data_IF_877667203444
#
_entry.id   IF_877667203444
#
_cell.length_a   1.000
_cell.length_b   1.000
_cell.length_c   1.000
_cell.angle_alpha   90.00
_cell.angle_beta   90.00
_cell.angle_gamma   90.00
#
_symmetry.space_group_name_H-M   'P 1'
#
loop_
_entity.id
_entity.type
_entity.pdbx_description
1 polymer ?
#
# COMPACT_ATOMS: atom_id res chain seq x y z
N UNK A 1 -43.61 -20.11 -37.08
CA UNK A 1 -43.24 -19.10 -36.20
C UNK A 1 -41.99 -19.50 -35.12
N UNK A 2 -41.24 -18.27 -36.31
CA UNK A 2 -40.18 -18.60 -35.42
C UNK A 2 -40.05 -18.05 -33.75
N UNK A 3 -39.38 -18.80 -32.56
CA UNK A 3 -39.59 -18.34 -31.22
C UNK A 3 -38.68 -17.42 -31.40
N UNK A 4 -39.50 -15.86 -31.46
CA UNK A 4 -38.46 -14.88 -31.27
C UNK A 4 -37.80 -14.74 -29.79
N UNK A 5 -36.81 -15.37 -29.11
CA UNK A 5 -35.85 -15.18 -28.40
C UNK A 5 -35.37 -13.62 -28.09
N UNK A 6 -35.13 -13.50 -27.15
CA UNK A 6 -34.79 -11.84 -26.49
C UNK A 6 -33.04 -11.37 -26.78
N UNK A 7 -32.98 -10.37 -27.84
CA UNK A 7 -31.12 -10.31 -27.99
C UNK A 7 -31.16 -9.46 -26.63
N UNK A 8 -30.09 -10.24 -25.69
CA UNK A 8 -29.23 -9.65 -24.91
C UNK A 8 -28.02 -8.60 -25.32
N UNK A 9 -27.62 -8.83 -26.56
CA UNK A 9 -26.54 -8.11 -26.98
C UNK A 9 -26.90 -6.50 -26.10
N UNK A 10 -25.18 -6.18 -25.81
CA UNK A 10 -25.20 -4.83 -25.61
C UNK A 10 -23.65 -4.62 -24.54
N UNK A 11 -23.84 -3.31 -23.92
CA UNK A 11 -22.98 -2.90 -23.17
C UNK A 11 -23.55 -1.81 -22.06
N UNK A 12 -23.71 -2.79 -21.14
CA UNK A 12 -24.63 -2.54 -19.65
C UNK A 12 -23.89 -2.06 -18.29
N UNK A 13 -24.74 -1.20 -18.31
CA UNK A 13 -23.81 -0.61 -16.61
C UNK A 13 -24.41 -0.99 -15.30
N UNK A 14 -23.52 -1.23 -14.61
CA UNK A 14 -24.61 -1.09 -13.07
C UNK A 14 -25.32 0.27 -12.73
N UNK A 15 -26.96 0.52 -12.32
CA UNK A 15 -27.00 1.23 -11.70
C UNK A 15 -27.61 0.44 -10.15
N UNK A 16 -27.75 -0.34 -9.81
CA UNK A 16 -28.08 -0.58 -8.41
C UNK A 16 -27.65 -2.19 -7.93
N UNK A 17 -27.32 -2.23 -6.80
CA UNK A 17 -27.57 -3.88 -5.99
C UNK A 17 -28.08 -3.60 -4.91
N UNK A 18 -28.36 -4.69 -4.88
CA UNK A 18 -29.62 -5.09 -3.67
C UNK A 18 -28.52 -6.41 -3.06
N UNK A 19 -28.11 -6.00 -1.56
CA UNK A 19 -28.19 -7.81 -0.97
C UNK A 19 -26.85 -8.18 -1.47
N UNK A 20 -25.65 -7.62 -1.75
CA UNK A 20 -24.92 -8.65 -2.45
C UNK A 20 -23.73 -9.15 -1.40
N UNK A 21 -23.78 -8.44 -0.46
CA UNK A 21 -23.04 -8.43 0.66
C UNK A 21 -23.53 -9.75 1.45
N UNK A 22 -24.96 -9.95 2.07
CA UNK A 22 -25.52 -10.67 2.51
C UNK A 22 -25.30 -12.26 2.06
N UNK A 23 -25.68 -12.34 0.59
CA UNK A 23 -25.35 -13.40 -0.65
C UNK A 23 -23.90 -14.35 0.12
N UNK A 24 -22.85 -12.61 -0.29
CA UNK A 24 -21.53 -13.35 -0.16
C UNK A 24 -21.47 -14.57 1.51
N UNK A 25 -22.54 -13.44 2.28
CA UNK A 25 -22.43 -13.75 3.62
C UNK A 25 -23.14 -15.44 3.93
N UNK A 26 -24.25 -15.56 3.00
CA UNK A 26 -24.84 -16.73 3.54
C UNK A 26 -23.99 -17.95 2.33
N UNK A 27 -23.37 -17.51 1.80
CA UNK A 27 -22.05 -18.60 0.57
C UNK A 27 -21.23 -19.03 1.64
N UNK A 28 -20.79 -18.23 2.87
CA UNK A 28 -19.85 -18.47 3.62
C UNK A 28 -18.26 -17.78 3.71
N UNK A 29 -18.47 -16.87 2.58
CA UNK A 29 -17.57 -15.64 2.33
C UNK A 29 -17.51 -14.56 3.64
N UNK A 30 -16.16 -15.04 4.16
CA UNK A 30 -15.62 -13.69 5.44
C UNK A 30 -15.57 -11.95 4.73
N UNK A 31 -16.02 -11.50 6.22
CA UNK A 31 -16.38 -10.29 6.31
C UNK A 31 -15.70 -9.63 5.45
N UNK A 32 -14.44 -9.65 5.57
CA UNK A 32 -13.71 -8.60 4.79
C UNK A 32 -13.42 -9.20 3.26
N UNK A 33 -13.42 -9.89 2.76
CA UNK A 33 -13.34 -10.60 1.48
C UNK A 33 -14.78 -9.92 1.15
N UNK A 34 -16.04 -9.91 1.74
CA UNK A 34 -17.58 -9.21 1.27
C UNK A 34 -16.99 -7.80 1.05
N UNK A 35 -16.42 -7.17 1.62
CA UNK A 35 -16.32 -5.64 1.33
C UNK A 35 -15.54 -5.60 0.24
N UNK A 36 -14.36 -6.53 -0.29
CA UNK A 36 -14.04 -5.76 -1.25
C UNK A 36 -14.59 -6.21 -2.27
N UNK A 37 -15.31 -7.44 -2.31
CA UNK A 37 -16.17 -8.08 -3.42
C UNK A 37 -17.28 -6.76 -3.60
N UNK A 38 -17.80 -6.67 -3.04
CA UNK A 38 -19.14 -5.42 -3.03
C UNK A 38 -18.33 -3.84 -3.25
N UNK A 39 -16.72 -3.54 -2.67
CA UNK A 39 -16.75 -2.42 -3.63
C UNK A 39 -15.72 -2.59 -4.69
N UNK A 40 -15.24 -3.59 -5.16
CA UNK A 40 -14.79 -4.22 -6.58
C UNK A 40 -16.16 -4.55 -7.10
N UNK A 41 -17.36 -4.77 -7.13
CA UNK A 41 -18.53 -5.10 -7.81
C UNK A 41 -19.51 -3.81 -7.93
N UNK A 42 -18.69 -2.57 -7.13
CA UNK A 42 -20.00 -1.39 -7.31
C UNK A 42 -20.15 -1.10 -8.51
N UNK A 43 -19.29 -0.97 -9.66
CA UNK A 43 -19.78 -0.52 -10.78
C UNK A 43 -19.18 -1.42 -12.00
N UNK A 44 -19.52 -2.70 -12.10
CA UNK A 44 -18.81 -3.43 -13.38
C UNK A 44 -19.39 -3.17 -14.54
N UNK A 45 -18.79 -3.37 -15.69
CA UNK A 45 -18.96 -3.18 -16.93
C UNK A 45 -19.41 -4.26 -17.09
N UNK A 46 -20.35 -4.59 -18.11
CA UNK A 46 -20.71 -6.10 -18.76
C UNK A 46 -20.96 -6.17 -20.18
N UNK A 47 -20.22 -6.59 -20.74
CA UNK A 47 -20.60 -6.34 -22.39
C UNK A 47 -21.07 -7.89 -22.60
N UNK A 48 -22.59 -7.94 -23.31
CA UNK A 48 -23.12 -9.55 -23.50
C UNK A 48 -22.87 -9.70 -25.00
N UNK A 49 -22.37 -10.44 -25.85
CA UNK A 49 -22.78 -10.94 -27.30
C UNK A 49 -23.96 -12.23 -27.45
N UNK A 50 -24.77 -12.19 -28.09
CA UNK A 50 -25.25 -13.59 -28.47
C UNK A 50 -25.69 -13.46 -30.07
N UNK A 51 -25.41 -15.08 -30.52
CA UNK A 51 -25.53 -15.38 -31.58
C UNK A 51 -26.53 -16.61 -31.11
N UNK A 52 -27.81 -16.44 -31.69
CA UNK A 52 -29.28 -17.63 -31.15
C UNK A 52 -28.96 -17.65 -30.04
N UNK A 53 -28.56 -18.97 -29.62
CA UNK A 53 -28.75 -19.72 -28.17
C UNK A 53 -27.98 -19.41 -27.67
N UNK A 54 -26.13 -19.09 -27.94
CA UNK A 54 -25.00 -18.92 -27.93
C UNK A 54 -24.81 -17.33 -27.30
N UNK A 55 -24.48 -17.80 -26.06
CA UNK A 55 -24.18 -16.81 -25.02
C UNK A 55 -22.97 -15.99 -24.70
N UNK A 56 -22.17 -15.06 -24.71
CA UNK A 56 -21.03 -14.70 -24.77
C UNK A 56 -20.71 -13.86 -23.44
N UNK A 57 -20.46 -13.48 -22.37
CA UNK A 57 -20.73 -12.27 -20.91
C UNK A 57 -19.19 -11.99 -20.86
N UNK A 58 -18.79 -11.17 -21.05
CA UNK A 58 -17.60 -10.61 -20.09
C UNK A 58 -18.11 -9.42 -18.76
N UNK A 59 -17.44 -9.70 -17.89
CA UNK A 59 -17.89 -8.54 -16.62
C UNK A 59 -16.44 -8.50 -16.24
N UNK A 60 -16.67 -7.08 -16.54
CA UNK A 60 -15.17 -6.37 -16.16
C UNK A 60 -15.41 -5.41 -14.56
N UNK A 61 -14.78 -5.77 -13.79
CA UNK A 61 -14.47 -5.30 -12.63
C UNK A 61 -13.62 -4.28 -12.02
N UNK A 62 -13.16 -3.63 -11.18
CA UNK A 62 -12.24 -2.75 -10.77
C UNK A 62 -10.36 -3.66 -10.51
N UNK A 63 -11.11 -4.93 -10.04
CA UNK A 63 -10.13 -6.07 -9.29
C UNK A 63 -9.84 -7.24 -10.47
N UNK A 64 -11.43 -7.97 -11.17
CA UNK A 64 -11.23 -8.72 -12.10
C UNK A 64 -11.86 -8.46 -13.15
N UNK A 65 -11.73 -9.15 -14.44
CA UNK A 65 -12.43 -9.65 -15.58
C UNK A 65 -12.27 -10.75 -15.68
N UNK A 66 -13.84 -10.80 -15.95
CA UNK A 66 -14.22 -12.18 -16.46
C UNK A 66 -14.69 -12.30 -17.93
N UNK A 67 -14.53 -14.25 -18.28
CA UNK A 67 -15.54 -14.24 -19.51
C UNK A 67 -15.75 -15.39 -19.56
N UNK A 68 -17.38 -15.46 -19.83
CA UNK A 68 -18.16 -16.71 -19.16
C UNK A 68 -18.91 -17.00 -21.17
N UNK A 69 -18.57 -17.79 -21.70
CA UNK A 69 -19.25 -18.24 -22.81
C UNK A 69 -20.22 -20.06 -22.64
N UNK A 70 -21.39 -19.70 -23.10
CA UNK A 70 -22.27 -20.33 -22.85
C UNK A 70 -23.30 -20.66 -23.99
N UNK A 71 -23.95 -22.32 -23.98
CA UNK A 71 -25.10 -22.49 -24.88
C UNK A 71 -26.32 -22.78 -23.92
N UNK A 72 -27.51 -22.05 -24.44
CA UNK A 72 -28.75 -22.48 -23.29
C UNK A 72 -29.21 -23.56 -23.88
N UNK A 73 -29.73 -24.74 -22.90
CA UNK A 73 -29.99 -25.88 -23.20
C UNK A 73 -28.93 -26.38 -23.14
N UNK A 74 -27.41 -26.26 -22.49
CA UNK A 74 -26.09 -27.07 -22.55
C UNK A 74 -25.13 -27.24 -21.38
N UNK A 75 -25.29 -28.19 -20.78
CA UNK A 75 -24.15 -27.48 -19.24
C UNK A 75 -23.23 -27.22 -19.70
N UNK A 76 -22.20 -26.65 -18.92
CA UNK A 76 -21.06 -26.08 -19.13
C UNK A 76 -20.21 -25.50 -18.01
N UNK A 77 -18.80 -26.30 -17.76
CA UNK A 77 -18.27 -26.07 -16.59
C UNK A 77 -17.84 -24.68 -16.28
N UNK A 78 -18.49 -23.99 -15.10
CA UNK A 78 -17.85 -22.61 -14.64
C UNK A 78 -17.55 -22.30 -13.54
N UNK A 79 -17.12 -20.98 -12.71
CA UNK A 79 -16.79 -21.33 -11.53
C UNK A 79 -17.86 -20.03 -10.71
N UNK A 80 -18.45 -20.30 -9.64
CA UNK A 80 -19.32 -19.67 -8.86
C UNK A 80 -18.81 -18.51 -8.24
N UNK A 81 -19.91 -17.94 -7.31
CA UNK A 81 -19.39 -16.08 -7.12
C UNK A 81 -18.26 -15.95 -6.00
N UNK A 82 -18.08 -17.46 -5.41
CA UNK A 82 -17.34 -17.45 -4.17
C UNK A 82 -16.08 -18.26 -4.35
N UNK A 83 -15.75 -18.70 -6.08
CA UNK A 83 -14.91 -19.26 -6.66
C UNK A 83 -15.05 -20.80 -6.79
N UNK A 84 -15.51 -21.54 -6.42
CA UNK A 84 -15.65 -23.05 -6.42
C UNK A 84 -16.26 -23.34 -7.84
N UNK A 85 -15.53 -24.99 -8.40
CA UNK A 85 -16.04 -25.39 -9.65
C UNK A 85 -17.34 -25.78 -9.60
N UNK A 86 -18.04 -25.32 -10.50
CA UNK A 86 -19.65 -25.87 -10.56
C UNK A 86 -19.85 -26.18 -12.02
N UNK A 87 -20.32 -27.00 -12.57
CA UNK A 87 -21.48 -26.95 -13.66
C UNK A 87 -22.82 -26.70 -13.21
N UNK A 88 -23.13 -25.66 -14.58
CA UNK A 88 -23.75 -25.00 -15.16
C UNK A 88 -25.29 -25.31 -15.95
N UNK A 89 -26.15 -24.93 -15.67
CA UNK A 89 -27.22 -25.50 -16.72
C UNK A 89 -28.13 -24.43 -16.97
N UNK A 90 -28.13 -23.45 -18.03
CA UNK A 90 -28.89 -22.36 -18.67
C UNK A 90 -30.05 -22.56 -19.16
N UNK A 91 -31.39 -22.37 -18.97
CA UNK A 91 -32.67 -22.73 -19.61
C UNK A 91 -33.48 -21.32 -19.99
N UNK A 92 -34.19 -20.87 -21.03
CA UNK A 92 -35.16 -19.98 -20.73
C UNK A 92 -36.50 -20.51 -20.04
N UNK A 93 -36.65 -19.73 -19.30
CA UNK A 93 -37.74 -19.42 -18.72
C UNK A 93 -38.98 -19.21 -19.30
N UNK A 94 -38.67 -17.93 -19.83
CA UNK A 94 -39.68 -17.35 -20.77
C UNK A 94 -38.48 -16.55 -22.09
N UNK A 95 -39.62 -16.66 -23.08
CA UNK A 95 -38.97 -16.13 -23.79
C UNK A 95 -38.11 -14.33 -23.54
N UNK A 96 -38.30 -14.15 -22.73
CA UNK A 96 -37.27 -12.47 -21.85
C UNK A 96 -36.57 -12.99 -20.59
N UNK A 97 -36.44 -14.33 -20.19
CA UNK A 97 -35.84 -14.73 -19.17
C UNK A 97 -34.87 -15.70 -19.08
N UNK A 98 -33.48 -16.42 -18.51
CA UNK A 98 -32.69 -17.40 -18.72
C UNK A 98 -32.73 -17.29 -17.13
N UNK A 99 -32.37 -18.96 -16.57
CA UNK A 99 -32.64 -19.42 -15.28
C UNK A 99 -31.68 -20.40 -15.60
N UNK A 100 -30.68 -20.49 -14.46
CA UNK A 100 -29.60 -21.03 -14.49
C UNK A 100 -28.87 -21.45 -13.12
N UNK A 101 -29.01 -23.18 -13.32
CA UNK A 101 -28.85 -23.71 -12.27
C UNK A 101 -27.83 -24.48 -12.08
N UNK A 102 -26.52 -24.07 -10.75
CA UNK A 102 -25.52 -24.45 -10.47
C UNK A 102 -25.24 -25.41 -10.02
N UNK A 103 -24.49 -26.46 -9.93
CA UNK A 103 -24.61 -27.66 -9.20
C UNK A 103 -22.88 -27.64 -9.23
N UNK A 104 -22.54 -27.94 -7.53
CA UNK A 104 -20.88 -28.06 -7.56
C UNK A 104 -20.47 -29.66 -8.04
N UNK A 105 -19.11 -28.93 -8.47
CA UNK A 105 -18.40 -30.01 -8.63
C UNK A 105 -18.24 -30.96 -7.97
N UNK A 106 -17.78 -30.27 -6.48
CA UNK A 106 -16.54 -31.36 -5.73
C UNK A 106 -17.78 -30.70 -4.29
N UNK A 107 -17.82 -31.59 -2.74
CA UNK A 107 -18.33 -31.02 -1.64
C UNK A 107 -19.91 -30.81 -1.85
N UNK A 108 -20.52 -30.79 -0.45
CA UNK A 108 -21.61 -30.73 0.29
C UNK A 108 -21.75 -29.00 0.38
N UNK A 109 -22.95 -28.68 -0.25
CA UNK A 109 -22.94 -26.90 -0.33
C UNK A 109 -24.49 -26.30 -0.87
N UNK A 110 -24.64 -25.49 -0.53
CA UNK A 110 -25.78 -24.71 -1.01
C UNK A 110 -26.00 -24.77 -2.63
N UNK A 111 -26.73 -25.38 -3.01
CA UNK A 111 -27.69 -24.93 -4.52
C UNK A 111 -27.56 -23.34 -4.76
N UNK A 112 -26.85 -22.88 -5.80
CA UNK A 112 -26.93 -21.82 -6.24
C UNK A 112 -27.55 -21.59 -7.76
N UNK A 113 -28.16 -20.77 -7.75
CA UNK A 113 -28.92 -20.22 -9.48
C UNK A 113 -29.07 -18.92 -9.43
N UNK A 114 -28.71 -18.64 -10.89
CA UNK A 114 -28.93 -17.62 -11.28
C UNK A 114 -29.67 -17.28 -12.27
N UNK A 115 -30.45 -15.79 -12.29
CA UNK A 115 -31.35 -15.28 -13.32
C UNK A 115 -30.98 -14.18 -14.17
N UNK A 116 -31.04 -14.04 -15.40
CA UNK A 116 -31.03 -12.94 -15.98
C UNK A 116 -32.27 -12.50 -16.86
N UNK A 117 -33.39 -11.59 -16.83
CA UNK A 117 -34.42 -10.89 -17.25
C UNK A 117 -33.71 -9.90 -18.08
N UNK A 118 -34.54 -9.75 -19.40
CA UNK A 118 -34.69 -7.72 -20.30
C UNK A 118 -36.29 -7.67 -19.77
N UNK A 119 -36.47 -6.50 -18.99
CA UNK A 119 -37.30 -5.32 -19.29
C UNK A 119 -38.09 -5.13 -19.96
N UNK A 120 -39.56 -4.97 -20.03
CA UNK A 120 -40.00 -4.07 -21.26
C UNK A 120 -39.14 -2.66 -21.58
N UNK A 121 -38.80 -2.12 -20.14
CA UNK A 121 -38.10 -0.89 -20.43
C UNK A 121 -36.42 -0.52 -21.00
N UNK A 122 -36.62 -1.75 -21.16
CA UNK A 122 -34.66 -2.05 -21.30
C UNK A 122 -33.85 -2.09 -20.73
N UNK A 123 -34.36 -2.65 -19.44
CA UNK A 123 -33.13 -2.89 -18.10
C UNK A 123 -32.70 -3.97 -18.44
N UNK A 124 -31.82 -4.60 -17.80
CA UNK A 124 -31.29 -6.04 -17.77
C UNK A 124 -30.89 -6.14 -16.28
N UNK A 125 -32.03 -7.04 -15.32
CA UNK A 125 -31.69 -7.51 -14.01
C UNK A 125 -31.06 -8.73 -14.09
N UNK A 126 -30.15 -9.08 -13.19
CA UNK A 126 -29.61 -10.31 -12.62
C UNK A 126 -30.15 -10.44 -10.91
N UNK A 127 -30.10 -11.56 -10.99
CA UNK A 127 -30.83 -12.32 -9.59
C UNK A 127 -29.67 -13.18 -9.25
N UNK A 128 -29.80 -13.36 -7.85
CA UNK A 128 -28.72 -14.44 -7.69
C UNK A 128 -29.79 -15.06 -6.24
N UNK A 129 -29.84 -16.32 -6.03
CA UNK A 129 -30.62 -17.24 -5.46
C UNK A 129 -30.10 -18.35 -5.02
N UNK A 130 -30.30 -18.76 -4.07
CA UNK A 130 -29.70 -19.66 -2.75
C UNK A 130 -30.75 -20.43 -2.07
N UNK A 131 -30.67 -22.08 -3.12
CA UNK A 131 -32.03 -22.85 -3.31
C UNK A 131 -31.20 -23.76 -1.40
N UNK A 132 -31.75 -23.40 -0.83
CA UNK A 132 -31.92 -24.09 1.01
C UNK A 132 -32.55 -25.80 1.09
N UNK A 133 -31.34 -26.34 -0.07
CA UNK A 133 -32.55 -27.74 0.07
C UNK A 133 -32.38 -28.38 0.99
N UNK A 134 -34.03 -28.79 1.94
CA UNK A 134 -33.53 -29.40 2.86
C UNK A 134 -34.42 -30.98 1.47
N UNK A 135 -33.30 -31.66 0.78
CA UNK A 135 -33.77 -33.12 0.28
C UNK A 135 -33.93 -33.17 -1.02
N UNK A 136 -32.95 -32.60 -2.12
CA UNK A 136 -33.63 -33.69 -3.75
C UNK A 136 -32.27 -34.08 -3.66
N UNK A 137 -32.91 -36.11 -4.13
CA UNK A 137 -31.33 -36.47 -4.66
C UNK A 137 -31.79 -36.38 -6.29
N UNK A 138 -30.63 -36.37 -7.21
CA UNK A 138 -30.79 -35.96 -8.56
C UNK A 138 -31.11 -37.44 -9.05
N UNK A 139 -32.25 -37.84 -10.23
CA UNK A 139 -32.07 -38.86 -10.73
C UNK A 139 -30.93 -38.96 -12.21
N UNK A 140 -29.76 -39.78 -12.68
CA UNK A 140 -29.22 -39.67 -13.61
C UNK A 140 -30.47 -39.95 -14.80
N UNK A 141 -29.80 -39.20 -16.01
CA UNK A 141 -30.00 -39.55 -17.03
C UNK A 141 -29.49 -40.86 -18.06
N UNK A 142 -30.14 -41.69 -18.46
CA UNK A 142 -29.27 -42.67 -18.97
C UNK A 142 -27.82 -42.47 -20.49
N UNK A 143 -26.88 -43.02 -20.65
CA UNK A 143 -25.96 -42.91 -21.42
C UNK A 143 -25.31 -42.11 -22.35
N UNK A 144 -25.01 -40.81 -22.22
CA UNK A 144 -23.94 -40.50 -23.21
C UNK A 144 -22.77 -41.05 -23.56
N UNK A 145 -22.45 -41.53 -24.86
CA UNK A 145 -20.99 -42.21 -25.03
C UNK A 145 -19.83 -41.30 -25.00
N UNK A 146 -19.38 -41.22 -24.33
CA UNK A 146 -17.48 -40.03 -24.35
C UNK A 146 -17.18 -40.66 -25.24
N UNK A 147 -16.38 -41.66 -26.22
CA UNK A 147 -15.97 -41.57 -27.26
C UNK A 147 -15.63 -40.55 -28.50
N UNK A 148 -16.26 -39.74 -28.83
CA UNK A 148 -16.41 -38.55 -29.70
C UNK A 148 -15.67 -37.42 -29.52
N UNK A 149 -15.37 -37.24 -27.87
CA UNK A 149 -14.78 -36.20 -27.21
C UNK A 149 -13.00 -36.05 -27.14
N UNK A 150 -12.10 -36.33 -28.42
CA UNK A 150 -11.34 -36.82 -28.36
C UNK A 150 -10.50 -35.83 -29.19
N UNK A 151 -9.64 -34.78 -29.25
CA UNK A 151 -8.54 -33.57 -29.63
C UNK A 151 -9.16 -31.92 -29.40
N UNK A 152 -8.58 -31.55 -27.91
CA UNK A 152 -8.23 -30.35 -27.38
C UNK A 152 -6.77 -30.39 -27.82
N UNK A 153 -6.23 -29.50 -28.45
CA UNK A 153 -4.83 -29.42 -28.69
C UNK A 153 -4.73 -28.52 -27.27
N UNK A 154 -3.19 -29.34 -27.37
CA UNK A 154 -2.50 -28.95 -25.82
C UNK A 154 -2.74 -27.64 -25.03
N UNK A 155 -3.11 -27.57 -23.71
CA UNK A 155 -2.65 -26.21 -23.03
C UNK A 155 -1.56 -25.89 -22.77
N UNK A 156 -0.86 -24.68 -23.57
CA UNK A 156 0.31 -24.73 -23.26
C UNK A 156 -0.06 -23.91 -21.30
N UNK A 157 0.69 -24.06 -20.70
CA UNK A 157 0.70 -24.52 -19.04
C UNK A 157 -0.19 -25.58 -18.40
N UNK A 158 0.23 -26.29 -17.73
CA UNK A 158 0.30 -27.25 -16.95
C UNK A 158 -0.80 -26.94 -15.30
N UNK A 159 -2.23 -27.21 -15.67
CA UNK A 159 -3.29 -26.93 -15.20
C UNK A 159 -3.24 -27.03 -13.73
N UNK A 160 -2.39 -28.03 -12.94
CA UNK A 160 -1.63 -28.24 -11.82
C UNK A 160 -1.05 -27.25 -11.04
N UNK A 161 0.08 -26.62 -12.11
CA UNK A 161 0.69 -25.34 -11.99
C UNK A 161 0.23 -24.13 -11.54
N UNK A 162 -0.64 -23.66 -12.84
CA UNK A 162 -1.60 -22.63 -12.16
C UNK A 162 -2.46 -22.90 -11.11
N UNK A 163 -3.58 -23.62 -10.91
CA UNK A 163 -3.71 -23.55 -9.43
C UNK A 163 -2.88 -23.65 -8.36
N UNK A 164 -1.61 -24.39 -9.00
CA UNK A 164 -0.60 -24.04 -7.64
C UNK A 164 -0.52 -22.76 -7.17
N UNK A 165 0.20 -22.06 -8.69
CA UNK A 165 0.35 -20.16 -8.44
C UNK A 165 -0.74 -19.51 -7.91
N UNK A 166 -1.67 -19.81 -8.41
CA UNK A 166 -3.16 -19.02 -7.59
C UNK A 166 -3.58 -19.15 -5.85
N UNK A 167 -3.04 -20.48 -5.19
CA UNK A 167 -3.00 -20.59 -4.38
C UNK A 167 -1.89 -20.11 -3.75
N UNK A 168 -0.24 -20.09 -4.44
CA UNK A 168 0.38 -19.50 -3.54
C UNK A 168 0.51 -18.11 -3.74
N UNK A 169 -0.42 -17.15 -4.47
CA UNK A 169 -0.64 -15.78 -4.45
C UNK A 169 -1.69 -15.48 -3.39
N UNK A 170 -2.67 -16.56 -3.62
CA UNK A 170 -3.43 -16.18 -2.16
C UNK A 170 -3.61 -16.24 -1.18
N UNK A 171 -2.60 -17.47 -0.72
CA UNK A 171 -1.56 -17.39 0.75
C UNK A 171 -0.77 -16.26 0.50
N UNK A 172 -0.13 -15.74 -0.23
CA UNK A 172 0.68 -14.44 -0.20
C UNK A 172 -0.34 -13.13 0.20
N UNK A 173 -1.04 -12.66 -0.55
CA UNK A 173 -2.15 -11.98 -0.39
C UNK A 173 -2.51 -12.01 1.48
N UNK A 174 -3.27 -13.12 1.76
CA UNK A 174 -3.63 -13.14 2.54
C UNK A 174 -2.38 -13.01 4.40
N UNK A 175 -1.21 -13.30 4.04
CA UNK A 175 -0.64 -13.28 4.73
C UNK A 175 0.15 -11.51 4.68
N UNK A 176 -0.14 -11.05 3.65
CA UNK A 176 0.31 -9.55 3.35
C UNK A 176 -0.64 -8.71 4.19
N UNK A 177 -1.91 -9.30 4.36
CA UNK A 177 -2.97 -8.73 4.80
C UNK A 177 -3.19 -8.72 6.23
N UNK A 178 -2.98 -10.01 6.67
CA UNK A 178 -2.93 -10.43 7.98
C UNK A 178 -1.48 -9.78 9.02
N UNK A 179 -0.39 -9.64 7.86
CA UNK A 179 0.72 -7.93 8.57
C UNK A 179 -0.09 -6.97 8.17
N UNK A 180 -0.93 -6.33 7.14
CA UNK A 180 -0.92 -5.17 7.08
C UNK A 180 -2.55 -5.12 8.36
N UNK A 181 -2.84 -5.37 8.67
CA UNK A 181 -3.68 -5.48 9.77
C UNK A 181 -2.91 -5.49 11.29
N UNK A 182 -2.12 -6.31 11.36
CA UNK A 182 -0.63 -6.50 12.55
C UNK A 182 -0.32 -5.01 12.58
N UNK A 183 0.20 -4.52 11.41
CA UNK A 183 0.57 -3.18 11.14
C UNK A 183 -0.63 -1.77 12.10
N UNK A 184 -1.46 -2.28 11.01
CA UNK A 184 -2.80 -1.49 12.12
C UNK A 184 -3.00 -1.02 13.74
N UNK A 185 -3.20 -2.47 13.75
CA UNK A 185 -3.24 -2.71 15.31
C UNK A 185 -2.28 -2.42 16.40
N UNK A 186 -1.16 -2.24 15.78
CA UNK A 186 -0.02 -1.47 16.78
C UNK A 186 -0.77 0.19 17.25
N UNK A 187 -0.37 0.20 18.70
CA UNK A 187 -0.57 1.57 19.06
C UNK A 187 1.06 2.09 19.05
N UNK A 188 0.42 3.59 18.50
CA UNK A 188 1.38 4.47 18.35
C UNK A 188 2.49 4.92 19.94
N UNK A 189 3.47 4.78 19.65
CA UNK A 189 4.37 4.51 20.72
C UNK A 189 5.31 5.85 20.84
N UNK A 190 5.94 6.69 19.52
CA UNK A 190 6.80 7.93 19.48
C UNK A 190 5.67 8.84 19.19
N UNK A 191 6.61 10.24 19.50
CA UNK A 191 7.81 10.29 20.64
C UNK A 191 7.18 9.98 21.80
N UNK A 192 7.61 9.34 22.72
CA UNK A 192 7.60 8.80 24.22
C UNK A 192 7.53 10.31 24.84
N UNK A 193 6.59 11.18 25.11
CA UNK A 193 6.40 12.07 25.44
C UNK A 193 5.62 12.01 27.10
N UNK A 194 6.06 12.96 27.96
CA UNK A 194 5.36 12.94 29.36
C UNK A 194 3.66 13.47 29.28
N UNK A 195 2.74 12.53 29.83
CA UNK A 195 1.81 13.30 30.05
C UNK A 195 1.03 14.53 29.48
N UNK A 196 1.76 14.95 30.35
CA UNK A 196 1.66 16.80 30.46
C UNK A 196 2.02 17.67 28.90
N UNK A 197 2.60 16.66 28.01
CA UNK A 197 2.53 16.99 26.55
C UNK A 197 1.13 17.37 25.59
N UNK A 198 0.97 18.27 25.03
CA UNK A 198 -0.39 18.58 24.04
C UNK A 198 -0.41 17.25 22.80
N UNK A 199 1.06 17.14 22.57
CA UNK A 199 1.47 16.56 21.46
C UNK A 199 1.54 14.90 22.15
N UNK A 200 0.36 14.21 21.75
CA UNK A 200 0.38 12.46 21.65
C UNK A 200 1.39 11.42 20.65
N UNK A 201 2.01 10.10 21.02
CA UNK A 201 2.64 9.76 20.17
C UNK A 201 1.83 9.64 18.89
N UNK A 202 2.50 10.08 17.64
CA UNK A 202 1.96 10.32 16.01
C UNK A 202 2.41 8.65 15.70
N UNK A 203 3.32 7.77 16.14
CA UNK A 203 3.94 6.94 15.08
C UNK A 203 4.36 5.45 16.11
N UNK A 204 3.88 4.61 15.56
CA UNK A 204 4.49 3.49 16.32
C UNK A 204 6.12 3.04 15.55
N UNK A 205 6.38 2.69 15.92
CA UNK A 205 8.48 2.82 16.27
C UNK A 205 8.96 1.40 16.80
N UNK A 206 9.34 0.60 16.48
CA UNK A 206 10.20 -0.52 17.36
C UNK A 206 11.12 -1.45 16.25
N UNK A 207 12.33 -0.80 16.73
CA UNK A 207 13.68 -1.26 16.02
C UNK A 207 13.65 -3.01 14.94
N UNK A 208 13.10 -3.40 16.79
CA UNK A 208 13.50 -4.92 16.89
C UNK A 208 12.61 -5.43 16.23
N UNK A 209 11.28 -5.75 15.98
CA UNK A 209 10.18 -5.97 15.33
C UNK A 209 10.37 -5.64 13.78
N UNK A 210 10.73 -4.02 13.41
CA UNK A 210 10.35 -4.25 11.64
C UNK A 210 11.99 -3.87 11.11
N UNK A 211 13.06 -4.02 11.85
CA UNK A 211 13.94 -3.80 11.41
C UNK A 211 14.55 -5.67 11.34
N UNK A 212 15.21 -6.12 10.20
CA UNK A 212 15.58 -7.28 10.26
C UNK A 212 16.94 -7.26 11.52
N UNK A 213 17.42 -7.95 12.07
CA UNK A 213 18.01 -8.53 13.02
C UNK A 213 19.83 -7.71 12.32
N UNK A 214 20.13 -8.36 10.99
CA UNK A 214 21.71 -7.67 10.32
C UNK A 214 21.57 -5.94 10.79
N UNK A 215 20.53 -5.29 10.59
CA UNK A 215 20.12 -3.99 10.09
C UNK A 215 20.36 -3.59 11.80
N UNK A 216 19.51 -3.98 13.04
CA UNK A 216 19.00 -3.39 13.96
C UNK A 216 20.06 -2.36 14.43
N UNK A 217 21.11 -3.22 14.95
CA UNK A 217 22.31 -2.57 15.37
C UNK A 217 22.63 -0.79 14.44
N UNK A 218 22.80 -0.68 13.45
CA UNK A 218 22.57 0.59 12.78
C UNK A 218 21.82 1.29 13.17
N UNK A 219 20.77 0.77 12.77
CA UNK A 219 19.41 2.16 13.19
C UNK A 219 19.30 2.43 14.21
N UNK A 220 19.63 1.46 15.20
CA UNK A 220 19.54 1.78 16.59
C UNK A 220 20.61 2.81 16.93
N UNK A 221 21.89 2.61 16.69
CA UNK A 221 23.00 3.48 16.42
C UNK A 221 22.82 4.86 16.20
N UNK A 222 22.15 4.94 14.67
CA UNK A 222 21.31 5.90 14.22
C UNK A 222 20.11 6.92 14.88
N UNK A 223 19.34 6.78 15.79
CA UNK A 223 18.31 6.52 16.41
C UNK A 223 19.09 7.46 17.56
N UNK A 224 19.45 6.71 18.39
CA UNK A 224 20.33 7.33 19.45
C UNK A 224 21.54 8.72 19.03
N UNK A 225 21.94 8.75 17.72
CA UNK A 225 22.54 9.70 16.90
C UNK A 225 21.86 11.03 16.77
N UNK A 226 20.91 10.52 16.38
CA UNK A 226 19.34 11.71 16.20
C UNK A 226 19.08 12.34 17.51
N UNK A 227 18.83 11.25 18.36
CA UNK A 227 18.53 11.83 20.00
C UNK A 227 19.48 13.00 20.21
N UNK A 228 21.28 12.15 20.26
CA UNK A 228 21.87 13.05 20.70
C UNK A 228 22.42 14.70 20.13
N UNK A 229 22.06 14.76 18.34
CA UNK A 229 21.85 15.97 18.10
C UNK A 229 20.68 16.47 18.58
N UNK A 230 19.67 16.03 19.22
CA UNK A 230 18.23 17.15 19.54
C UNK A 230 19.30 17.51 20.91
N UNK A 231 19.59 16.62 21.53
CA UNK A 231 20.39 16.81 23.05
C UNK A 231 21.39 18.02 22.67
N UNK A 232 22.48 18.23 21.99
CA UNK A 232 23.46 18.83 21.43
C UNK A 232 22.82 20.44 21.39
N UNK A 233 21.24 20.39 20.08
CA UNK A 233 20.73 21.93 19.99
C UNK A 233 20.02 22.31 21.84
N UNK A 234 19.77 21.67 22.30
CA UNK A 234 19.32 22.10 23.34
C UNK A 234 20.00 22.95 24.36
N UNK A 235 21.17 22.11 24.37
CA UNK A 235 22.30 22.20 25.19
C UNK A 235 22.89 23.73 24.61
N UNK A 236 22.84 23.58 22.84
CA UNK A 236 22.99 24.88 22.18
C UNK A 236 22.36 26.36 22.72
N UNK A 237 20.95 25.83 23.34
CA UNK A 237 19.96 26.65 23.30
C UNK A 237 20.29 27.35 25.06
N UNK A 238 21.14 26.83 25.64
CA UNK A 238 21.72 26.82 27.36
C UNK A 238 22.59 27.26 27.27
N UNK A 239 23.57 26.96 25.86
CA UNK A 239 25.13 28.03 25.90
C UNK A 239 24.56 29.33 24.81
N UNK A 240 24.05 29.63 24.98
CA UNK A 240 23.27 30.84 23.93
C UNK A 240 22.56 31.80 25.07
N UNK A 241 22.15 31.18 25.77
CA UNK A 241 21.36 31.86 26.61
C UNK A 241 22.04 32.40 27.59
N UNK A 242 23.06 31.75 28.13
CA UNK A 242 23.91 31.80 29.40
C UNK A 242 25.17 33.09 28.82
N UNK A 243 25.43 33.16 27.43
CA UNK A 243 25.92 34.26 26.67
C UNK A 243 24.70 35.77 26.73
N UNK A 244 23.76 35.66 26.63
CA UNK A 244 22.81 36.31 25.84
C UNK A 244 22.67 37.55 27.78
N UNK A 245 22.77 36.17 28.93
CA UNK A 245 22.62 36.83 30.11
C UNK A 245 23.96 37.39 30.66
N UNK A 246 25.10 37.60 30.44
CA UNK A 246 26.17 37.99 30.14
C UNK A 246 26.73 39.79 29.53
N UNK A 247 26.17 39.54 28.06
CA UNK A 247 25.74 40.66 26.71
C UNK A 247 24.55 40.35 26.01
N UNK A 248 23.79 41.25 26.33
CA UNK A 248 22.35 41.07 26.07
C UNK A 248 22.38 41.73 24.42
N UNK A 249 23.42 42.64 24.18
CA UNK A 249 23.45 43.38 22.74
C UNK A 249 23.45 42.01 21.81
N UNK A 250 23.78 40.48 21.78
CA UNK A 250 23.97 39.62 21.18
C UNK A 250 22.68 38.92 21.09
N UNK A 251 21.50 39.02 21.28
CA UNK A 251 20.19 38.60 21.29
C UNK A 251 19.91 37.73 20.08
N UNK A 252 20.28 38.37 18.93
CA UNK A 252 20.24 37.47 17.70
C UNK A 252 21.17 36.10 17.74
N UNK A 253 21.52 35.67 18.51
CA UNK A 253 22.68 34.27 19.00
C UNK A 253 21.34 33.37 19.32
N UNK A 254 20.45 33.91 20.35
CA UNK A 254 19.88 33.60 21.11
C UNK A 254 18.38 32.94 20.40
N UNK A 255 17.95 34.17 19.38
CA UNK A 255 16.54 33.72 18.93
C UNK A 255 16.89 32.79 17.08
N UNK A 256 18.09 32.68 16.90
CA UNK A 256 19.00 31.59 16.25
C UNK A 256 19.14 30.56 17.10
N UNK A 257 19.49 30.26 17.67
CA UNK A 257 19.19 28.71 18.91
C UNK A 257 18.15 27.92 18.70
N UNK A 258 17.30 29.30 19.47
CA UNK A 258 15.78 28.53 19.32
C UNK A 258 15.09 28.33 18.16
N UNK A 259 14.99 29.12 17.23
CA UNK A 259 14.65 28.71 15.75
C UNK A 259 14.97 27.54 15.35
N UNK A 260 16.95 27.13 15.09
CA UNK A 260 17.04 25.91 15.24
C UNK A 260 16.86 24.97 15.71
N UNK A 261 16.76 24.88 17.22
CA UNK A 261 16.21 23.81 17.83
C UNK A 261 14.93 23.43 17.84
N UNK A 262 13.87 24.32 16.78
CA UNK A 262 12.60 24.14 16.86
C UNK A 262 12.36 23.40 15.05
N UNK A 263 13.19 23.90 14.46
CA UNK A 263 13.31 23.70 13.18
C UNK A 263 13.91 22.42 12.46
N UNK A 264 15.00 22.17 13.27
CA UNK A 264 16.14 21.25 12.80
C UNK A 264 15.64 19.91 13.32
N UNK A 265 15.35 20.14 14.75
CA UNK A 265 15.04 18.83 15.40
C UNK A 265 13.69 17.71 14.65
N UNK A 266 12.46 18.54 14.05
CA UNK A 266 11.54 17.81 13.46
C UNK A 266 12.09 17.39 12.01
N UNK A 267 12.69 18.70 11.58
CA UNK A 267 13.13 18.33 10.23
C UNK A 267 14.17 17.57 9.90
N UNK A 268 15.27 17.30 10.73
CA UNK A 268 16.00 15.96 10.63
C UNK A 268 15.49 14.78 10.61
N UNK A 269 14.74 14.51 11.88
CA UNK A 269 13.58 13.75 11.92
C UNK A 269 12.84 12.84 10.30
N UNK A 270 11.98 13.91 10.34
CA UNK A 270 11.45 13.81 8.73
C UNK A 270 12.22 13.37 7.53
N UNK A 271 13.52 14.70 7.28
CA UNK A 271 14.33 14.05 6.13
C UNK A 271 15.33 12.98 6.10
N UNK A 272 15.77 12.96 7.05
CA UNK A 272 17.03 11.84 6.72
C UNK A 272 16.63 10.59 7.92
N UNK A 273 16.29 10.45 8.91
CA UNK A 273 15.80 9.58 9.81
C UNK A 273 14.56 8.80 9.18
N UNK A 274 13.84 9.34 8.75
CA UNK A 274 12.61 8.55 8.18
C UNK A 274 12.80 7.68 7.21
N UNK A 275 13.41 8.67 5.94
CA UNK A 275 14.01 7.69 4.97
C UNK A 275 14.72 6.59 5.42
N UNK A 276 15.46 6.50 6.18
CA UNK A 276 16.79 5.79 6.56
C UNK A 276 15.52 4.71 7.37
N UNK A 277 15.18 4.93 8.19
CA UNK A 277 13.98 4.34 8.98
C UNK A 277 13.42 2.91 7.65
N UNK A 278 12.72 3.78 6.59
CA UNK A 278 11.75 3.11 5.75
C UNK A 278 12.90 2.25 4.77
N UNK A 279 13.87 2.60 4.70
CA UNK A 279 14.78 2.15 3.17
C UNK A 279 15.34 0.70 4.03
N UNK A 280 16.00 0.85 5.36
CA UNK A 280 16.18 -0.42 6.14
C UNK A 280 14.93 -1.31 6.31
N UNK A 281 13.75 -0.79 6.77
CA UNK A 281 12.74 -1.59 6.87
C UNK A 281 11.85 -2.22 5.91
N UNK A 282 11.70 -2.27 4.74
CA UNK A 282 11.52 -2.07 3.53
C UNK A 282 12.67 -2.34 2.29
N UNK A 283 13.53 -2.66 2.53
CA UNK A 283 14.90 -2.89 1.60
C UNK A 283 15.03 -2.09 0.23
N UNK A 284 14.18 -0.50 0.67
CA UNK A 284 14.03 0.11 -0.40
C UNK A 284 15.17 1.11 -1.07
N UNK A 285 15.31 1.08 -2.28
CA UNK A 285 16.46 1.53 -2.71
C UNK A 285 16.41 2.81 -2.90
N UNK A 286 15.14 2.93 -3.34
CA UNK A 286 14.33 5.15 -3.25
C UNK A 286 14.60 5.51 -1.95
N UNK A 287 14.41 4.80 -1.01
CA UNK A 287 14.35 5.91 0.41
C UNK A 287 15.81 5.81 0.55
N UNK A 288 17.19 4.49 0.55
CA UNK A 288 18.43 4.60 0.94
C UNK A 288 18.85 5.97 -0.23
N UNK A 289 18.44 6.09 -0.96
CA UNK A 289 18.89 7.17 -2.22
C UNK A 289 18.69 8.66 -1.73
N UNK A 290 17.54 8.98 -0.73
CA UNK A 290 16.99 10.39 -0.29
C UNK A 290 17.71 10.38 1.07
N UNK A 291 18.09 9.27 1.39
CA UNK A 291 18.97 9.26 2.69
C UNK A 291 19.91 9.89 2.43
N UNK A 292 21.16 9.28 1.83
CA UNK A 292 22.40 9.80 1.41
C UNK A 292 22.45 11.03 1.33
N UNK A 293 21.42 11.73 0.35
CA UNK A 293 21.24 12.93 -0.13
C UNK A 293 21.26 14.31 0.97
N UNK A 294 20.36 14.03 1.77
CA UNK A 294 19.98 14.67 2.56
C UNK A 294 20.93 14.32 3.88
N UNK A 295 21.49 13.63 4.13
CA UNK A 295 22.11 13.14 5.54
C UNK A 295 23.51 13.62 5.05
N UNK A 296 24.05 13.90 3.61
CA UNK A 296 25.21 14.41 3.59
C UNK A 296 25.15 15.86 3.78
N UNK A 297 24.19 16.15 3.47
CA UNK A 297 24.18 17.87 3.51
C UNK A 297 23.92 18.07 4.84
N UNK A 298 23.38 17.30 5.75
CA UNK A 298 23.05 17.14 7.41
C UNK A 298 24.78 17.44 7.87
N UNK A 299 25.48 16.36 7.11
CA UNK A 299 26.97 16.38 7.64
C UNK A 299 27.71 17.81 7.64
N UNK A 300 27.42 18.27 6.45
CA UNK A 300 27.75 19.40 6.25
C UNK A 300 27.74 20.79 7.65
N UNK A 301 25.99 20.67 7.20
CA UNK A 301 25.65 21.25 8.62
C UNK A 301 26.60 21.20 9.62
N UNK A 302 26.54 19.75 10.26
CA UNK A 302 26.91 19.78 11.67
C UNK A 302 28.27 20.30 11.40
N UNK A 303 29.30 19.92 10.26
CA UNK A 303 30.61 21.09 10.30
C UNK A 303 30.45 22.24 10.26
N UNK A 304 29.87 23.18 9.59
CA UNK A 304 29.42 24.33 9.95
C UNK A 304 29.36 24.85 11.33
N UNK A 305 28.38 23.80 11.83
CA UNK A 305 27.95 24.24 13.41
C UNK A 305 29.22 24.32 14.15
N UNK A 306 29.91 23.31 14.16
CA UNK A 306 30.87 22.80 14.56
C UNK A 306 32.51 24.18 14.59
N UNK A 307 32.37 24.88 13.68
CA UNK A 307 33.13 26.25 13.12
C UNK A 307 32.42 27.01 14.08
N UNK A 308 31.13 27.33 14.24
CA UNK A 308 30.62 28.03 14.97
C UNK A 308 30.87 29.58 14.39
N UNK A 309 30.33 29.93 13.32
CA UNK A 309 30.05 31.28 12.34
C UNK A 309 29.10 32.06 13.53
N UNK A 310 29.78 33.53 13.66
CA UNK A 310 29.82 34.32 14.72
C UNK A 310 28.27 34.99 13.53
N UNK A 311 26.95 35.14 14.89
CA UNK A 311 25.68 35.29 14.02
C UNK A 311 24.78 34.48 13.65
N UNK A 312 25.21 33.16 13.42
CA UNK A 312 24.20 32.17 13.12
C UNK A 312 23.73 31.23 14.06
N UNK A 313 23.96 31.61 15.21
CA UNK A 313 23.42 30.90 16.49
C UNK A 313 23.81 29.58 16.96
N UNK A 314 24.76 29.36 16.68
CA UNK A 314 25.24 27.66 17.23
C UNK A 314 26.52 28.75 17.55
N UNK A 315 27.00 27.85 19.14
CA UNK A 315 27.71 27.85 20.02
C UNK A 315 29.14 26.90 19.65
N UNK A 316 29.90 26.93 18.46
CA UNK A 316 30.65 26.59 17.55
C UNK A 316 32.09 26.84 18.58
N UNK A 317 32.99 25.86 17.62
CA UNK A 317 34.76 26.96 18.42
C UNK A 317 35.11 28.27 18.20
N UNK A 318 34.60 28.97 17.28
CA UNK A 318 34.96 30.54 16.65
C UNK A 318 34.06 30.87 17.99
N UNK A 319 32.79 31.00 18.00
CA UNK A 319 32.04 31.38 19.11
C UNK A 319 32.59 31.10 20.78
N UNK A 320 32.83 30.10 20.92
CA UNK A 320 33.16 29.64 22.38
C UNK A 320 34.79 30.20 22.90
N UNK A 321 35.70 29.98 21.68
CA UNK A 321 37.31 30.98 22.08
C UNK A 321 36.60 32.39 21.82
N UNK A 322 35.96 32.95 21.31
CA UNK A 322 35.66 34.35 21.92
C UNK A 322 34.69 34.91 22.86
N UNK A 323 33.52 34.03 23.07
CA UNK A 323 32.98 34.13 25.04
C UNK A 323 34.39 34.17 26.28
N UNK A 324 35.26 33.44 25.73
CA UNK A 324 36.19 33.54 27.20
C UNK A 324 36.80 34.80 27.06
N UNK A 325 37.04 35.36 26.47
CA UNK A 325 37.28 36.65 26.95
C UNK A 325 36.17 37.84 27.52
N UNK A 326 35.18 37.43 27.04
CA UNK A 326 33.78 38.01 27.58
C UNK A 326 33.82 37.67 29.02
N UNK A 327 33.19 35.78 28.91
CA UNK A 327 33.19 35.06 30.45
C UNK A 327 33.51 34.10 30.39
N UNK A 328 34.61 33.87 31.11
CA UNK A 328 35.47 32.26 31.25
C UNK A 328 34.48 31.52 31.78
N UNK A 329 33.30 31.93 32.82
CA UNK A 329 32.22 30.35 32.69
C UNK A 329 31.27 30.20 31.35
N UNK A 330 31.09 31.11 30.90
CA UNK A 330 30.30 31.05 30.16
C UNK A 330 30.77 30.33 28.42
N UNK A 331 31.83 31.21 28.36
CA UNK A 331 32.69 30.79 27.32
C UNK A 331 32.93 28.70 27.47
N UNK A 332 33.46 28.56 28.53
CA UNK A 332 33.47 27.28 28.98
C UNK A 332 32.25 26.28 28.68
N UNK A 333 30.75 26.89 28.71
CA UNK A 333 29.88 26.24 29.13
C UNK A 333 29.53 26.01 27.60
N UNK A 334 30.25 26.66 26.65
CA UNK A 334 29.94 26.63 25.01
C UNK A 334 31.29 26.32 24.54
N UNK A 335 32.45 26.14 24.76
CA UNK A 335 32.97 25.03 24.38
C UNK A 335 32.60 23.57 24.78
N UNK A 336 32.05 23.72 26.07
CA UNK A 336 31.47 21.76 26.31
C UNK A 336 30.53 21.88 24.95
N UNK A 337 29.71 22.59 24.24
CA UNK A 337 28.37 22.25 22.97
C UNK A 337 29.52 22.28 21.81
N UNK A 338 30.65 23.01 21.64
CA UNK A 338 31.72 22.85 20.78
C UNK A 338 32.26 21.53 20.49
N UNK A 339 32.62 21.17 21.60
CA UNK A 339 32.77 19.57 22.02
C UNK A 339 31.83 18.73 20.95
N UNK A 340 30.36 18.89 21.76
CA UNK A 340 29.43 18.20 20.99
C UNK A 340 28.80 18.05 19.43
N UNK A 341 29.23 19.29 19.26
CA UNK A 341 28.99 19.54 17.54
C UNK A 341 29.95 18.63 16.82
N UNK A 342 31.19 18.83 17.27
CA UNK A 342 32.56 18.35 16.78
C UNK A 342 32.26 16.56 16.96
N UNK A 343 31.84 15.72 17.78
CA UNK A 343 31.75 14.55 18.47
C UNK A 343 30.37 14.28 17.13
N UNK A 344 29.31 15.13 16.89
CA UNK A 344 28.50 14.62 16.31
C UNK A 344 29.35 15.13 14.61
N UNK A 345 29.64 15.73 14.56
CA UNK A 345 30.36 15.99 12.70
C UNK A 345 31.16 14.40 12.29
N UNK A 346 32.04 14.03 13.17
CA UNK A 346 32.75 13.11 13.29
C UNK A 346 31.89 11.67 13.20
N UNK A 347 30.87 11.87 14.32
CA UNK A 347 30.26 10.66 14.45
C UNK A 347 29.25 10.26 13.04
N UNK A 348 28.73 11.82 12.38
CA UNK A 348 28.37 11.65 10.69
C UNK A 348 29.15 11.27 9.59
N UNK A 349 30.51 11.81 9.87
CA UNK A 349 31.10 10.97 9.02
C UNK A 349 31.46 9.35 8.59
N UNK A 350 31.52 9.09 10.16
CA UNK A 350 31.46 7.51 10.20
C UNK A 350 30.71 6.95 10.00
N UNK A 351 28.77 7.16 10.34
CA UNK A 351 27.97 6.72 9.86
C UNK A 351 27.42 6.59 8.80
N UNK A 352 27.97 7.65 7.96
CA UNK A 352 27.47 7.86 6.17
C UNK A 352 28.29 7.20 5.83
N UNK A 353 29.50 6.68 6.22
CA UNK A 353 30.47 5.78 5.75
C UNK A 353 30.13 3.98 5.78
N UNK A 354 29.37 3.86 7.21
CA UNK A 354 28.79 2.64 7.58
C UNK A 354 27.18 2.27 6.70
N UNK A 355 26.56 3.30 6.70
CA UNK A 355 25.70 2.84 5.62
C UNK A 355 25.84 2.91 4.30
N UNK A 356 27.01 3.35 4.40
CA UNK A 356 26.98 3.13 2.40
C UNK A 356 27.45 2.02 2.25
N UNK A 357 28.66 1.30 3.04
CA UNK A 357 29.05 -0.22 3.26
C UNK A 357 27.78 -0.97 3.74
N UNK A 358 27.15 -1.07 4.14
CA UNK A 358 25.75 -1.50 4.18
C UNK A 358 24.78 -1.73 3.38
N UNK A 359 24.63 -0.40 2.19
CA UNK A 359 23.72 -0.10 1.31
C UNK A 359 24.60 -1.15 0.03
N UNK A 360 25.96 -0.61 0.09
CA UNK A 360 27.02 -1.62 -1.34
C UNK A 360 26.55 -3.38 -0.99
N UNK A 361 26.32 -3.55 0.40
CA UNK A 361 26.05 -5.09 0.47
C UNK A 361 24.40 -5.86 0.24
N UNK A 362 24.00 -4.83 0.09
CA UNK A 362 22.38 -4.78 -0.35
C UNK A 362 22.01 -4.93 -1.95
N UNK A 363 21.73 -5.56 -2.73
CA UNK A 363 21.20 -5.60 -4.31
C UNK A 363 20.46 -4.19 -4.46
N UNK A 364 20.34 -3.14 -4.44
CA UNK A 364 19.92 -2.11 -3.74
C UNK A 364 20.63 -0.98 -5.02
N UNK A 365 19.97 -0.81 -6.36
CA UNK A 365 20.59 -0.56 -7.15
C UNK A 365 20.26 1.19 -7.95
N UNK A 366 20.10 2.20 -8.58
CA UNK A 366 19.56 3.24 -9.20
C UNK A 366 18.64 2.71 -10.04
N UNK A 367 18.42 1.31 -10.67
CA UNK A 367 17.25 1.06 -11.65
C UNK A 367 16.36 0.73 -10.72
N UNK A 368 16.94 -0.24 -9.56
CA UNK A 368 15.76 -0.80 -8.37
C UNK A 368 15.05 0.49 -8.23
N UNK A 369 15.78 1.46 -7.84
CA UNK A 369 15.32 2.38 -7.25
C UNK A 369 14.05 3.56 -8.40
N UNK A 370 14.78 3.62 -9.70
CA UNK A 370 13.45 4.39 -10.37
C UNK A 370 12.09 3.45 -10.70
N UNK A 371 12.89 1.89 -10.88
CA UNK A 371 11.52 0.41 -11.06
C UNK A 371 10.73 1.18 -9.06
N UNK A 372 11.16 1.46 -8.42
CA UNK A 372 10.51 1.16 -6.71
C UNK A 372 9.37 2.67 -6.99
N UNK A 373 10.26 3.58 -7.55
CA UNK A 373 9.83 5.08 -7.77
C UNK A 373 8.63 5.00 -8.71
N UNK A 374 8.79 4.23 -10.17
CA UNK A 374 7.46 4.37 -10.76
C UNK A 374 6.80 3.22 -10.28
N UNK A 375 7.13 2.21 -9.95
CA UNK A 375 5.42 1.74 -9.22
C UNK A 375 5.02 2.29 -7.91
N UNK A 376 5.59 3.15 -7.49
CA UNK A 376 4.99 3.89 -5.76
C UNK A 376 4.30 4.91 -6.16
N UNK A 377 4.70 5.50 -7.52
CA UNK A 377 3.86 6.59 -7.81
C UNK A 377 2.69 6.01 -8.50
N UNK A 378 2.58 5.01 -9.66
CA UNK A 378 1.40 4.46 -9.78
C UNK A 378 0.56 3.90 -9.15
N UNK A 379 0.62 3.42 -7.85
CA UNK A 379 -0.03 3.04 -7.13
C UNK A 379 -0.75 3.78 -6.53
N UNK A 380 -0.34 5.28 -6.29
CA UNK A 380 -1.01 5.90 -5.67
C UNK A 380 -2.22 6.57 -6.55
N UNK A 381 -3.52 6.79 -5.66
CA UNK A 381 -4.52 6.95 -6.68
C UNK A 381 -5.12 8.33 -6.98
N UNK A 382 -4.40 9.19 -6.34
CA UNK A 382 -4.78 10.73 -6.43
C UNK A 382 -3.95 10.40 -7.57
N UNK A 383 -2.41 10.26 -7.65
CA UNK A 383 -1.80 10.86 -9.46
C UNK A 383 -1.95 9.89 -10.39
N UNK A 384 -2.58 8.75 -10.00
CA UNK A 384 -3.21 8.23 -11.40
C UNK A 384 -4.61 8.96 -11.89
N UNK A 385 -5.15 9.29 -11.01
CA UNK A 385 -6.26 10.32 -11.45
C UNK A 385 -5.77 11.53 -12.25
N UNK A 386 -4.99 11.67 -11.43
CA UNK A 386 -4.29 13.30 -11.88
C UNK A 386 -3.49 13.25 -13.35
N UNK A 387 -3.16 11.86 -13.74
CA UNK A 387 -2.70 11.49 -14.91
C UNK A 387 -3.53 11.22 -15.77
N UNK A 388 -4.32 10.45 -15.45
CA UNK A 388 -5.94 10.12 -16.11
C UNK A 388 -6.53 11.40 -16.69
N UNK A 389 -6.70 12.59 -15.86
CA UNK A 389 -7.50 13.79 -15.94
C UNK A 389 -6.16 14.47 -17.36
N UNK A 390 -5.28 14.74 -17.27
CA UNK A 390 -3.88 15.75 -17.46
C UNK A 390 -4.21 15.09 -19.06
N UNK A 391 -4.13 13.65 -18.92
CA UNK A 391 -4.09 12.70 -20.52
C UNK A 391 -5.35 12.93 -21.09
N UNK A 392 -6.23 12.90 -20.51
CA UNK A 392 -7.74 13.56 -21.20
C UNK A 392 -7.62 15.00 -21.65
N UNK A 393 -6.75 15.90 -20.69
CA UNK A 393 -7.22 17.30 -21.34
C UNK A 393 -6.35 17.56 -22.63
N UNK A 394 -4.83 16.57 -22.84
CA UNK A 394 -4.03 16.49 -23.94
C UNK A 394 -4.39 16.02 -24.90
N UNK A 395 -5.73 15.15 -24.81
CA UNK A 395 -6.62 14.16 -26.33
C UNK A 395 -7.65 15.40 -26.88
N UNK A 396 -7.93 16.48 -25.85
CA UNK A 396 -8.58 17.53 -26.14
C UNK A 396 -8.74 18.61 -26.32
N UNK A 397 -7.11 18.92 -26.99
CA UNK A 397 -6.49 19.71 -27.20
C UNK A 397 -6.57 20.27 -28.79
N UNK A 398 -7.30 21.39 -28.94
CA UNK A 398 -7.46 21.67 -30.48
C UNK A 398 -6.33 21.62 -31.69
N UNK A 399 -6.11 21.10 -32.28
CA UNK A 399 -4.97 21.03 -33.34
C UNK A 399 -4.81 22.39 -34.16
#
# INVERSE_FOLDING_TARGET
MENKVTDFSGKWKMRSSENFEELLKALGVNVFLRKIAVRAASSPAVEITQQGESLSIKTSTSVRTTHVSFTVGQSFNETTVDGRPCTSFPKWETDSKIVCEQTLQKGDGTVTAWTRELTNDGELILWWLLHISSGFQPRTPPDVDMSKYTSFPDPVDNPFQVRGDEMKMEKKANMSERECDRRRARQNNWPPLPSFCPVGPCFYQDIDVEITQRFQRTVTIMYYFWMFGTCTLLFNLISSLAMFCVDPSGGVGLGLAILWGLLFTPCSFVCWYRPMYKAFRSDSSFNFFLFFFIFFAQVVVYIIMTIGIPGWGFSGWIVSLAALNTSVPVGAIMMINAIFFTSQAAMGVVMLKKVHSLYRQTDASFQKAQAEFTTGVMANQAVRNAAANAAQGAFTAPR
#
